data_IF_066865932198
#
_entry.id   IF_066865932198
#
_cell.length_a   1.000
_cell.length_b   1.000
_cell.length_c   1.000
_cell.angle_alpha   90.00
_cell.angle_beta   90.00
_cell.angle_gamma   90.00
#
_symmetry.space_group_name_H-M   'P 1'
#
loop_
_entity.id
_entity.type
_entity.pdbx_description
1 polymer ?
#
# COMPACT_ATOMS: atom_id res chain seq x y z
N UNK A 1 -16.67 -26.84 -57.30
CA UNK A 1 -16.60 -25.52 -56.61
C UNK A 1 -16.70 -25.82 -55.00
N UNK A 2 -15.98 -25.95 -54.26
CA UNK A 2 -15.95 -26.34 -52.84
C UNK A 2 -16.21 -25.31 -51.96
N UNK A 3 -17.13 -24.77 -51.48
CA UNK A 3 -17.19 -23.76 -50.67
C UNK A 3 -16.19 -24.01 -48.95
N UNK A 4 -15.09 -23.12 -49.11
CA UNK A 4 -14.38 -23.29 -47.90
C UNK A 4 -15.56 -22.15 -47.31
N UNK A 5 -15.97 -23.20 -46.09
CA UNK A 5 -16.49 -22.72 -44.67
C UNK A 5 -15.22 -21.86 -43.87
N UNK A 6 -15.53 -20.98 -44.22
CA UNK A 6 -14.66 -19.65 -42.95
C UNK A 6 -15.24 -20.12 -41.68
N UNK A 7 -14.06 -21.16 -41.45
CA UNK A 7 -14.07 -21.29 -39.97
C UNK A 7 -13.84 -20.01 -39.03
N UNK A 8 -14.63 -19.13 -38.42
CA UNK A 8 -14.11 -18.21 -37.59
C UNK A 8 -13.49 -18.71 -36.70
N UNK A 9 -12.50 -17.33 -37.03
CA UNK A 9 -11.23 -17.43 -35.59
C UNK A 9 -11.61 -17.91 -34.25
N UNK A 10 -10.65 -18.72 -33.90
CA UNK A 10 -10.89 -18.97 -31.99
C UNK A 10 -11.68 -17.57 -31.40
N UNK A 11 -12.56 -17.69 -30.72
CA UNK A 11 -12.79 -16.39 -29.99
C UNK A 11 -12.31 -16.57 -28.96
N UNK A 12 -11.16 -15.71 -27.87
CA UNK A 12 -9.93 -15.41 -27.15
C UNK A 12 -11.45 -14.99 -26.07
N UNK A 13 -12.25 -15.76 -25.72
CA UNK A 13 -13.14 -15.05 -24.42
C UNK A 13 -13.23 -14.92 -23.57
N UNK A 14 -12.03 -15.49 -22.53
CA UNK A 14 -11.62 -15.75 -21.30
C UNK A 14 -10.53 -14.08 -21.75
N UNK A 15 -9.92 -14.30 -22.75
CA UNK A 15 -9.18 -12.70 -22.39
C UNK A 15 -9.96 -11.39 -22.58
N UNK A 16 -11.00 -11.76 -23.38
CA UNK A 16 -12.02 -10.58 -23.23
C UNK A 16 -12.46 -10.14 -21.80
N UNK A 17 -12.58 -11.47 -21.32
CA UNK A 17 -13.67 -11.29 -19.79
C UNK A 17 -12.44 -10.69 -19.11
N UNK A 18 -10.84 -11.02 -19.05
CA UNK A 18 -10.17 -10.61 -18.05
C UNK A 18 -9.90 -9.11 -18.16
N UNK A 19 -9.72 -8.54 -19.97
CA UNK A 19 -9.67 -7.32 -19.92
C UNK A 19 -11.20 -6.62 -19.64
N UNK A 20 -12.06 -7.23 -19.43
CA UNK A 20 -13.61 -6.19 -19.09
C UNK A 20 -12.75 -6.21 -18.04
N UNK A 21 -12.78 -7.18 -17.12
CA UNK A 21 -12.51 -7.38 -15.03
C UNK A 21 -11.31 -6.23 -15.06
N UNK A 22 -10.20 -6.28 -15.85
CA UNK A 22 -8.86 -5.34 -15.51
C UNK A 22 -10.06 -3.55 -15.44
N UNK A 23 -10.85 -3.10 -16.47
CA UNK A 23 -11.40 -1.98 -16.83
C UNK A 23 -12.38 -1.85 -15.68
N UNK A 24 -13.17 -2.40 -15.23
CA UNK A 24 -13.78 -2.67 -13.48
C UNK A 24 -12.92 -2.41 -12.71
N UNK A 25 -11.89 -2.90 -12.26
CA UNK A 25 -10.82 -2.66 -11.36
C UNK A 25 -10.34 -0.73 -11.59
N UNK A 26 -10.20 -0.72 -12.82
CA UNK A 26 -9.60 1.04 -13.12
C UNK A 26 -10.94 2.27 -13.10
N UNK A 27 -12.36 1.02 -12.94
CA UNK A 27 -12.91 2.14 -12.73
C UNK A 27 -13.35 2.41 -11.38
N UNK A 28 -13.33 1.22 -10.35
CA UNK A 28 -13.17 0.76 -9.10
C UNK A 28 -12.27 1.66 -8.40
N UNK A 29 -11.24 1.98 -8.71
CA UNK A 29 -9.70 2.76 -8.46
C UNK A 29 -10.24 4.21 -8.77
N UNK A 30 -10.78 4.84 -9.95
CA UNK A 30 -11.29 5.88 -10.12
C UNK A 30 -12.64 6.58 -9.07
N UNK A 31 -13.47 5.75 -8.93
CA UNK A 31 -14.31 5.70 -8.01
C UNK A 31 -13.49 6.08 -6.47
N UNK A 32 -12.73 4.90 -5.96
CA UNK A 32 -12.00 5.34 -4.57
C UNK A 32 -10.98 6.79 -4.34
N UNK A 33 -10.89 6.77 -5.79
CA UNK A 33 -9.89 8.34 -5.82
C UNK A 33 -11.11 9.33 -5.92
N UNK A 34 -12.35 9.48 -5.97
CA UNK A 34 -13.12 10.22 -6.26
C UNK A 34 -13.62 10.34 -4.59
N UNK A 35 -14.12 9.03 -3.90
CA UNK A 35 -14.41 9.13 -2.61
C UNK A 35 -13.61 9.68 -1.70
N UNK A 36 -12.19 9.52 -1.90
CA UNK A 36 -11.25 9.63 -0.71
C UNK A 36 -10.68 11.65 -1.17
N UNK A 37 -11.10 11.82 -2.28
CA UNK A 37 -11.66 13.58 -2.44
C UNK A 37 -12.78 14.01 -2.45
N UNK A 38 -13.71 13.77 -1.72
CA UNK A 38 -14.94 13.60 -1.06
C UNK A 38 -14.90 14.27 0.44
N UNK A 39 -14.10 12.42 0.64
CA UNK A 39 -14.33 12.53 2.19
C UNK A 39 -12.88 13.69 2.82
N UNK A 40 -12.48 14.12 1.76
CA UNK A 40 -10.97 15.05 2.15
C UNK A 40 -12.01 16.77 2.23
N UNK A 41 -12.76 16.67 1.57
CA UNK A 41 -13.69 17.93 1.39
C UNK A 41 -14.48 17.92 2.50
N UNK A 42 -15.39 17.03 2.28
CA UNK A 42 -16.37 16.97 4.42
C UNK A 42 -15.91 17.37 5.34
N UNK A 43 -14.48 16.63 5.51
CA UNK A 43 -13.59 17.58 6.63
C UNK A 43 -13.24 18.61 6.20
N UNK A 44 -12.67 19.01 5.97
CA UNK A 44 -12.59 20.43 5.78
C UNK A 44 -13.35 21.34 5.83
N UNK A 45 -14.94 20.96 5.00
CA UNK A 45 -16.09 21.88 5.77
C UNK A 45 -16.55 21.64 7.09
N UNK A 46 -16.22 20.77 7.87
CA UNK A 46 -16.60 20.18 9.08
C UNK A 46 -15.94 20.85 10.20
N UNK A 47 -14.21 20.82 9.45
CA UNK A 47 -13.44 21.51 10.68
C UNK A 47 -13.88 23.49 10.04
N UNK A 48 -14.05 24.19 9.00
CA UNK A 48 -14.70 25.38 8.74
C UNK A 48 -15.97 25.60 9.20
N UNK A 49 -16.62 24.64 9.94
CA UNK A 49 -17.67 24.73 10.40
C UNK A 49 -17.70 25.11 12.04
N UNK A 50 -16.22 24.00 12.44
CA UNK A 50 -16.46 24.22 13.73
C UNK A 50 -14.80 25.27 14.07
N UNK A 51 -15.40 26.15 13.27
CA UNK A 51 -14.25 27.24 13.43
C UNK A 51 -12.67 27.25 13.70
N UNK A 52 -12.62 26.26 13.15
CA UNK A 52 -10.68 26.10 12.50
C UNK A 52 -10.31 27.52 11.56
N UNK A 53 -9.62 28.10 11.44
CA UNK A 53 -9.28 28.93 10.46
C UNK A 53 -8.72 28.24 9.19
N UNK A 54 -8.86 28.76 8.35
CA UNK A 54 -8.50 28.25 6.82
C UNK A 54 -6.85 28.63 6.88
N UNK A 55 -6.05 28.77 7.34
CA UNK A 55 -4.94 29.34 7.20
C UNK A 55 -4.02 27.99 7.83
N UNK A 56 -4.22 27.33 8.60
CA UNK A 56 -3.57 26.21 9.07
C UNK A 56 -4.02 25.09 7.94
N UNK A 57 -2.89 24.72 6.94
CA UNK A 57 -2.14 23.90 6.26
C UNK A 57 -2.62 22.48 6.97
N UNK A 58 -3.41 22.03 6.76
CA UNK A 58 -3.91 20.51 7.74
C UNK A 58 -3.10 19.90 6.55
N UNK A 59 -2.14 18.94 6.95
CA UNK A 59 -1.30 17.81 6.23
C UNK A 59 -1.95 16.41 6.20
N UNK A 60 -2.77 16.39 5.02
CA UNK A 60 -3.72 14.96 4.85
C UNK A 60 -2.41 13.59 4.73
N UNK A 61 -2.83 12.90 5.67
CA UNK A 61 -1.90 12.03 5.81
C UNK A 61 -2.59 11.37 4.82
N UNK A 62 -2.00 10.80 3.48
CA UNK A 62 -2.80 9.98 2.66
C UNK A 62 -2.75 8.91 2.60
N UNK A 63 -3.73 8.56 2.78
CA UNK A 63 -3.87 7.02 2.75
C UNK A 63 -4.51 6.63 1.57
N UNK A 64 -3.68 6.79 0.46
CA UNK A 64 -3.12 5.97 -0.63
C UNK A 64 -3.25 4.81 -0.93
N UNK A 65 -3.52 3.91 0.59
CA UNK A 65 -2.54 2.38 0.79
C UNK A 65 -3.68 1.81 -0.36
N UNK A 66 -4.90 2.56 0.03
CA UNK A 66 -6.75 1.96 -0.55
C UNK A 66 -6.42 1.30 -2.12
N UNK A 67 -5.64 3.00 -2.97
CA UNK A 67 -5.47 3.35 -4.13
C UNK A 67 -4.46 2.10 -4.74
N UNK A 68 -3.45 2.20 -4.24
CA UNK A 68 -1.89 0.61 -4.38
C UNK A 68 -2.72 -0.16 -4.48
N UNK A 69 -3.44 -0.82 -3.69
CA UNK A 69 -3.91 -1.79 -3.08
C UNK A 69 -4.69 -2.45 -4.07
N UNK A 70 -5.81 -1.45 -5.06
CA UNK A 70 -6.40 -1.95 -6.07
C UNK A 70 -5.56 -1.99 -7.37
N UNK A 71 -4.72 -1.07 -7.71
CA UNK A 71 -3.79 -1.40 -8.51
C UNK A 71 -2.72 -2.65 -8.60
N UNK A 72 -2.22 -3.00 -7.74
CA UNK A 72 -1.69 -4.58 -7.19
C UNK A 72 -2.65 -5.82 -7.37
N UNK A 73 -3.84 -5.42 -6.97
CA UNK A 73 -4.98 -6.61 -7.48
C UNK A 73 -4.86 -6.76 -8.93
N UNK A 74 -5.50 -5.74 -9.69
CA UNK A 74 -5.24 -5.54 -11.05
C UNK A 74 -3.76 -6.78 -11.88
N UNK A 75 -3.09 -6.12 -11.46
CA UNK A 75 -1.62 -6.45 -12.16
C UNK A 75 -1.81 -7.86 -11.30
N UNK A 76 -1.89 -8.30 -10.30
CA UNK A 76 -2.09 -9.85 -10.25
C UNK A 76 -2.89 -10.79 -10.78
N UNK A 77 -4.13 -10.55 -11.40
CA UNK A 77 -5.04 -10.99 -12.67
C UNK A 77 -4.52 -11.20 -13.59
N UNK A 78 -3.45 -9.83 -14.14
CA UNK A 78 -2.89 -9.75 -15.33
C UNK A 78 -1.98 -10.81 -15.08
N UNK A 79 -1.25 -10.79 -14.91
CA UNK A 79 -0.12 -11.80 -14.41
C UNK A 79 -0.51 -13.07 -14.25
N UNK A 80 -1.35 -13.42 -13.70
CA UNK A 80 -2.05 -14.76 -13.69
C UNK A 80 -2.36 -14.98 -14.87
N UNK A 81 -3.04 -14.35 -15.77
CA UNK A 81 -3.49 -14.57 -17.08
C UNK A 81 -2.22 -14.67 -18.27
N UNK A 82 -1.00 -13.69 -18.46
CA UNK A 82 -0.20 -13.81 -19.16
C UNK A 82 0.46 -15.46 -18.49
N UNK A 83 0.34 -16.14 -17.89
CA UNK A 83 1.22 -17.16 -17.17
C UNK A 83 0.24 -18.32 -17.95
N UNK A 84 -0.62 -18.60 -17.83
CA UNK A 84 -1.34 -19.42 -17.76
C UNK A 84 -1.45 -19.42 -19.90
N UNK A 85 -1.50 -18.01 -20.37
CA UNK A 85 -1.41 -18.34 -22.09
C UNK A 85 0.08 -18.39 -22.75
N UNK A 86 1.30 -18.11 -21.66
CA UNK A 86 2.55 -18.58 -21.97
C UNK A 86 2.41 -20.17 -22.02
N UNK A 87 2.10 -20.61 -21.27
CA UNK A 87 2.04 -22.15 -20.00
C UNK A 87 1.13 -22.92 -21.62
N UNK A 88 0.19 -22.43 -21.66
CA UNK A 88 -0.85 -23.42 -22.78
C UNK A 88 -1.43 -23.20 -23.97
N UNK A 89 -0.95 -21.63 -24.11
CA UNK A 89 -1.23 -20.97 -25.69
C UNK A 89 -2.46 -20.07 -25.87
N UNK A 90 -2.81 -19.80 -27.41
CA UNK A 90 -4.34 -19.60 -27.44
C UNK A 90 -5.00 -19.99 -27.23
N UNK A 91 -5.36 -21.49 -26.57
CA UNK A 91 -6.24 -22.49 -26.32
C UNK A 91 -6.31 -21.99 -24.36
N UNK A 92 -5.67 -21.40 -23.93
CA UNK A 92 -6.26 -20.60 -22.91
C UNK A 92 -6.66 -19.12 -22.99
N UNK A 93 -6.75 -18.49 -24.02
CA UNK A 93 -7.67 -17.27 -23.94
C UNK A 93 -8.77 -17.85 -24.43
N UNK A 94 -9.04 -18.81 -24.97
CA UNK A 94 -10.33 -19.37 -25.10
C UNK A 94 -10.92 -19.79 -24.23
N UNK A 95 -10.09 -20.31 -23.57
CA UNK A 95 -10.88 -21.23 -21.98
C UNK A 95 -11.80 -21.79 -22.16
N UNK A 96 -12.23 -22.51 -21.02
CA UNK A 96 -13.22 -23.35 -20.50
C UNK A 96 -14.65 -22.44 -20.30
N UNK A 97 -15.81 -23.12 -20.39
CA UNK A 97 -17.40 -22.36 -19.92
C UNK A 97 -17.08 -22.71 -18.08
N UNK A 98 -16.65 -23.37 -17.15
CA UNK A 98 -16.62 -23.41 -15.92
C UNK A 98 -15.72 -22.00 -15.70
N UNK A 99 -14.60 -21.73 -16.45
CA UNK A 99 -14.22 -20.27 -15.92
C UNK A 99 -14.75 -18.95 -16.76
N UNK A 100 -15.21 -19.48 -17.72
CA UNK A 100 -16.15 -18.06 -19.14
C UNK A 100 -16.41 -17.65 -17.57
N UNK A 101 -17.87 -18.66 -16.65
CA UNK A 101 -19.20 -18.05 -15.77
C UNK A 101 -18.11 -17.98 -14.70
N UNK A 102 -17.10 -18.19 -14.37
CA UNK A 102 -16.86 -17.65 -12.90
C UNK A 102 -16.36 -16.39 -13.15
N UNK A 103 -15.29 -16.01 -14.37
CA UNK A 103 -15.21 -14.92 -14.23
C UNK A 103 -15.88 -13.99 -14.64
N UNK A 104 -17.18 -14.57 -15.23
CA UNK A 104 -18.15 -13.68 -15.57
C UNK A 104 -18.75 -13.21 -14.02
N UNK A 105 -19.26 -14.07 -13.23
CA UNK A 105 -19.75 -13.84 -11.80
C UNK A 105 -18.85 -12.58 -11.12
N UNK A 106 -17.28 -12.70 -11.34
CA UNK A 106 -16.18 -11.98 -10.39
C UNK A 106 -17.43 -10.25 -11.04
N UNK A 107 -17.20 -10.44 -12.48
CA UNK A 107 -17.22 -8.78 -12.73
C UNK A 107 -18.74 -8.68 -12.78
N UNK A 108 -19.36 -9.07 -12.51
CA UNK A 108 -20.89 -8.83 -12.07
C UNK A 108 -20.99 -8.51 -10.51
N UNK A 109 -20.67 -9.24 -9.70
CA UNK A 109 -20.38 -8.72 -8.43
C UNK A 109 -19.66 -7.52 -8.19
N UNK A 110 -18.42 -7.28 -8.68
CA UNK A 110 -17.56 -6.12 -8.33
C UNK A 110 -18.10 -4.98 -9.19
N UNK A 111 -19.14 -4.90 -10.17
CA UNK A 111 -19.47 -4.07 -11.04
C UNK A 111 -20.56 -3.47 -10.10
N UNK A 112 -21.55 -4.43 -9.21
CA UNK A 112 -22.79 -4.20 -8.50
C UNK A 112 -22.34 -3.34 -7.63
N UNK A 113 -21.23 -3.49 -6.69
CA UNK A 113 -20.73 -3.33 -5.51
C UNK A 113 -20.21 -1.44 -5.75
N UNK A 114 -19.73 -1.23 -7.14
CA UNK A 114 -18.82 0.32 -7.66
C UNK A 114 -20.43 0.71 -7.84
N UNK A 115 -21.38 0.25 -8.23
CA UNK A 115 -22.46 0.99 -8.71
C UNK A 115 -23.64 1.13 -7.90
N UNK A 116 -23.74 -0.05 -6.79
CA UNK A 116 -24.30 0.85 -5.39
C UNK A 116 -23.85 1.62 -4.84
N UNK A 117 -22.72 1.66 -4.81
CA UNK A 117 -22.19 2.47 -3.95
C UNK A 117 -21.72 4.04 -4.89
N UNK A 118 -21.89 4.32 -6.05
CA UNK A 118 -21.70 5.18 -7.06
C UNK A 118 -23.20 6.24 -6.92
N UNK A 119 -24.42 5.27 -7.13
CA UNK A 119 -25.83 5.65 -7.03
C UNK A 119 -26.26 6.35 -5.83
N UNK A 120 -25.98 5.04 -4.81
CA UNK A 120 -26.68 5.70 -3.41
C UNK A 120 -25.57 5.30 -2.35
N UNK A 121 -24.36 5.67 -2.57
CA UNK A 121 -23.51 5.80 -1.27
C UNK A 121 -23.64 7.59 -0.92
N UNK A 122 -23.94 8.40 -2.22
CA UNK A 122 -24.10 10.10 -1.46
C UNK A 122 -25.96 10.08 -0.63
N UNK A 123 -26.52 9.24 -0.82
CA UNK A 123 -27.39 9.27 0.39
C UNK A 123 -27.74 8.35 1.36
N UNK A 124 -26.94 7.26 1.08
CA UNK A 124 -26.46 6.17 2.34
C UNK A 124 -26.27 7.04 3.96
N UNK A 125 -27.07 6.15 4.43
CA UNK A 125 -26.37 6.82 6.23
C UNK A 125 -24.94 6.22 6.63
N UNK A 126 -24.58 5.38 5.82
CA UNK A 126 -23.37 5.21 6.12
C UNK A 126 -22.02 5.81 5.94
N UNK A 127 -20.97 6.10 6.42
CA UNK A 127 -19.71 7.05 6.19
C UNK A 127 -18.81 6.52 4.89
N UNK A 128 -18.69 7.40 4.21
CA UNK A 128 -17.68 7.70 3.21
C UNK A 128 -16.36 6.28 3.47
N UNK A 129 -15.53 6.39 4.93
CA UNK A 129 -15.09 5.24 5.08
C UNK A 129 -15.23 3.93 5.14
N UNK A 130 -16.85 3.40 5.44
CA UNK A 130 -16.94 2.53 5.09
C UNK A 130 -17.22 1.97 3.92
N UNK A 131 -17.73 2.39 2.80
CA UNK A 131 -17.73 3.03 1.26
C UNK A 131 -16.56 2.55 0.97
N UNK A 132 -15.49 3.18 0.98
CA UNK A 132 -13.82 2.84 0.64
C UNK A 132 -14.05 1.49 1.30
N UNK A 133 -13.85 0.99 2.26
CA UNK A 133 -13.45 -0.34 2.73
C UNK A 133 -14.20 -1.38 2.40
N UNK A 134 -15.49 -1.50 1.57
CA UNK A 134 -16.19 -2.27 0.61
C UNK A 134 -15.63 -2.14 -0.43
N UNK A 135 -15.29 -1.41 -1.23
CA UNK A 135 -14.59 -1.33 -2.63
C UNK A 135 -13.12 -2.17 -2.56
N UNK A 136 -12.57 -1.96 -1.08
CA UNK A 136 -11.43 -2.50 -1.74
C UNK A 136 -11.42 -3.79 -1.10
N UNK A 137 -12.28 -4.13 -0.18
CA UNK A 137 -12.47 -5.73 0.14
C UNK A 137 -13.21 -6.35 -0.94
N UNK A 138 -14.21 -5.77 -2.23
CA UNK A 138 -14.91 -6.37 -3.07
C UNK A 138 -13.62 -6.66 -3.81
N UNK A 139 -12.28 -5.57 -4.46
CA UNK A 139 -11.45 -5.77 -5.52
C UNK A 139 -10.43 -7.16 -4.74
N UNK A 140 -10.16 -7.10 -3.38
CA UNK A 140 -9.66 -8.19 -3.20
C UNK A 140 -9.75 -9.58 -3.54
N UNK A 141 -11.41 -9.49 -2.86
CA UNK A 141 -12.33 -11.18 -3.54
C UNK A 141 -11.99 -11.30 -4.43
N UNK A 142 -12.36 -10.36 -5.51
CA UNK A 142 -12.35 -10.71 -6.98
C UNK A 142 -11.32 -11.17 -7.80
N UNK A 143 -10.17 -10.24 -7.12
CA UNK A 143 -8.43 -10.47 -7.49
C UNK A 143 -8.53 -12.03 -7.39
N UNK A 144 -8.67 -12.22 -5.72
CA UNK A 144 -8.28 -13.63 -5.54
C UNK A 144 -9.18 -14.58 -6.28
N UNK A 145 -10.29 -14.61 -6.38
CA UNK A 145 -11.44 -14.95 -7.19
C UNK A 145 -10.91 -16.14 -8.50
N UNK A 146 -10.32 -14.55 -9.34
CA UNK A 146 -10.03 -14.74 -10.61
C UNK A 146 -8.90 -15.51 -10.97
N UNK A 147 -7.85 -15.22 -9.86
CA UNK A 147 -6.50 -15.61 -10.03
C UNK A 147 -6.64 -17.64 -9.81
N UNK A 148 -7.43 -17.65 -8.56
CA UNK A 148 -8.09 -19.54 -8.56
C UNK A 148 -8.74 -19.91 -9.42
N UNK A 149 -9.33 -18.84 -10.31
CA UNK A 149 -10.11 -19.72 -11.49
C UNK A 149 -9.37 -19.84 -12.82
N UNK A 150 -8.32 -19.33 -13.19
CA UNK A 150 -7.71 -18.85 -14.09
C UNK A 150 -6.46 -19.83 -13.81
N UNK A 151 -5.87 -20.45 -12.55
CA UNK A 151 -4.93 -21.43 -11.83
C UNK A 151 -5.92 -22.79 -12.15
N UNK A 152 -7.26 -22.75 -11.82
CA UNK A 152 -7.75 -24.25 -12.46
C UNK A 152 -8.14 -24.47 -13.76
N UNK A 153 -8.48 -23.58 -14.41
CA UNK A 153 -8.26 -23.03 -15.81
C UNK A 153 -7.08 -23.84 -16.42
N UNK A 154 -6.02 -23.33 -16.27
CA UNK A 154 -4.62 -23.84 -16.53
C UNK A 154 -4.30 -25.68 -16.32
N UNK A 155 -4.83 -26.11 -14.83
CA UNK A 155 -4.14 -27.04 -14.48
C UNK A 155 -5.02 -28.39 -15.13
N UNK A 156 -6.26 -27.67 -15.42
CA UNK A 156 -7.35 -28.58 -16.00
C UNK A 156 -6.54 -28.82 -17.59
N UNK A 157 -5.98 -27.71 -18.51
CA UNK A 157 -5.91 -27.96 -19.84
C UNK A 157 -4.89 -28.58 -20.39
N UNK A 158 -3.55 -28.41 -19.15
CA UNK A 158 -2.70 -28.90 -18.70
C UNK A 158 -2.47 -30.57 -18.95
N UNK A 159 -3.50 -30.90 -17.98
CA UNK A 159 -4.12 -32.47 -17.91
C UNK A 159 -4.69 -33.09 -19.10
N UNK A 160 -5.79 -32.57 -19.84
CA UNK A 160 -6.48 -32.85 -20.83
C UNK A 160 -5.31 -32.94 -22.18
N UNK A 161 -4.33 -32.07 -22.26
CA UNK A 161 -3.40 -32.32 -23.36
C UNK A 161 -2.29 -33.64 -22.82
N UNK A 162 -2.59 -34.56 -24.33
CA UNK A 162 -2.06 -36.14 -24.04
C UNK A 162 -0.37 -35.96 -24.13
N UNK A 163 -0.18 -36.94 -23.31
CA UNK A 163 1.55 -36.45 -23.40
C UNK A 163 1.94 -36.91 -25.23
N UNK A 164 2.37 -35.98 -25.19
CA UNK A 164 3.04 -35.79 -26.92
C UNK A 164 4.20 -36.96 -27.07
N UNK A 165 3.25 -38.06 -27.62
CA UNK A 165 4.13 -39.16 -28.28
C UNK A 165 5.15 -39.03 -29.38
N UNK A 166 6.51 -37.95 -28.77
CA UNK A 166 7.47 -37.52 -29.19
C UNK A 166 8.68 -38.44 -28.53
N UNK A 167 8.64 -39.53 -28.49
CA UNK A 167 9.32 -40.59 -28.23
C UNK A 167 9.40 -42.01 -28.90
N UNK A 168 8.65 -42.25 -29.91
CA UNK A 168 8.84 -43.14 -30.70
C UNK A 168 10.06 -42.87 -32.02
N UNK A 169 11.00 -43.00 -31.81
CA UNK A 169 11.79 -43.01 -32.77
C UNK A 169 11.00 -43.98 -33.97
N UNK A 170 10.90 -43.57 -35.32
CA UNK A 170 11.06 -44.93 -36.17
C UNK A 170 11.98 -46.01 -35.98
N UNK A 171 11.44 -46.71 -35.59
CA UNK A 171 12.76 -48.17 -36.14
C UNK A 171 12.99 -48.19 -37.50
N UNK A 172 13.76 -47.76 -37.86
CA UNK A 172 14.07 -47.95 -39.46
C UNK A 172 14.46 -49.79 -39.49
N UNK A 173 13.56 -50.38 -39.84
CA UNK A 173 13.66 -51.82 -40.63
C UNK A 173 14.48 -51.68 -42.15
N UNK A 174 15.17 -51.98 -42.44
CA UNK A 174 15.76 -52.68 -43.29
C UNK A 174 15.52 -53.05 -44.52
N UNK A 175 16.37 -52.54 -45.56
CA UNK A 175 15.84 -52.94 -47.02
C UNK A 175 17.25 -52.98 -47.99
N UNK A 176 18.35 -54.01 -48.11
CA UNK A 176 19.27 -53.79 -48.94
C UNK A 176 19.49 -53.25 -50.03
N UNK A 177 20.83 -52.61 -50.31
CA UNK A 177 20.87 -52.41 -52.01
C UNK A 177 22.22 -52.28 -52.08
N UNK A 178 23.13 -52.34 -52.41
CA UNK A 178 24.64 -52.82 -52.38
C UNK A 178 25.45 -51.43 -53.23
N UNK A 179 26.53 -50.94 -52.87
CA UNK A 179 27.42 -51.21 -53.43
C UNK A 179 28.65 -50.48 -53.06
N UNK A 180 29.77 -50.97 -53.06
CA UNK A 180 31.05 -50.47 -53.58
C UNK A 180 32.26 -48.84 -52.63
N UNK A 181 33.33 -49.38 -51.91
CA UNK A 181 34.70 -48.92 -51.60
C UNK A 181 34.38 -47.91 -51.40
N UNK A 182 35.62 -47.68 -51.04
CA UNK A 182 37.16 -48.08 -50.31
C UNK A 182 37.69 -46.63 -49.25
N UNK A 183 38.67 -47.36 -48.14
CA UNK A 183 39.91 -46.82 -47.67
C UNK A 183 39.67 -46.00 -46.39
N UNK A 184 39.75 -46.48 -45.21
CA UNK A 184 41.28 -46.49 -44.36
C UNK A 184 41.31 -44.94 -44.06
N UNK A 185 41.82 -44.41 -43.01
CA UNK A 185 42.50 -44.64 -41.73
C UNK A 185 42.90 -44.28 -40.54
N UNK A 186 43.38 -44.51 -39.60
CA UNK A 186 43.63 -44.27 -38.38
C UNK A 186 43.31 -43.32 -37.13
N UNK A 187 42.95 -44.05 -35.84
CA UNK A 187 43.67 -44.03 -34.84
C UNK A 187 44.06 -42.65 -33.83
N UNK A 188 43.58 -42.57 -33.13
CA UNK A 188 44.21 -42.32 -31.87
C UNK A 188 43.72 -42.24 -30.53
N UNK A 189 43.45 -42.22 -28.85
CA UNK A 189 42.61 -42.04 -28.22
C UNK A 189 43.04 -41.10 -27.41
N UNK A 190 42.12 -40.22 -26.47
CA UNK A 190 42.31 -40.11 -25.10
C UNK A 190 40.79 -39.98 -24.21
N UNK A 191 40.94 -40.29 -23.12
CA UNK A 191 39.56 -40.38 -22.23
C UNK A 191 39.42 -39.30 -20.97
N UNK A 192 38.42 -38.48 -21.04
CA UNK A 192 38.44 -37.84 -19.78
C UNK A 192 36.61 -37.85 -19.16
N UNK A 193 36.55 -38.32 -18.42
CA UNK A 193 35.54 -38.27 -16.89
C UNK A 193 34.29 -37.67 -17.25
N UNK A 194 33.18 -38.26 -16.48
CA UNK A 194 31.55 -37.89 -16.59
C UNK A 194 32.07 -36.38 -15.42
N UNK A 195 30.75 -35.41 -15.83
CA UNK A 195 30.52 -34.71 -15.49
C UNK A 195 29.09 -34.50 -14.55
N UNK A 196 29.05 -35.63 -13.12
CA UNK A 196 27.78 -35.58 -12.07
C UNK A 196 27.53 -34.21 -12.50
N UNK A 197 25.98 -34.08 -12.56
CA UNK A 197 24.78 -33.18 -12.54
C UNK A 197 24.13 -33.29 -10.90
N UNK A 198 24.20 -32.67 -9.88
CA UNK A 198 23.28 -33.13 -8.66
C UNK A 198 21.59 -33.13 -9.31
N UNK A 199 20.81 -34.07 -8.89
CA UNK A 199 19.83 -34.32 -8.92
C UNK A 199 18.89 -32.95 -7.77
N UNK A 200 18.47 -32.07 -8.31
CA UNK A 200 17.34 -31.14 -7.26
C UNK A 200 16.09 -31.83 -7.27
N UNK A 201 16.58 -31.74 -5.55
CA UNK A 201 15.20 -32.59 -4.63
C UNK A 201 13.49 -31.39 -4.79
N UNK A 202 12.49 -32.51 -5.03
CA UNK A 202 11.58 -32.16 -5.23
C UNK A 202 10.99 -31.26 -3.67
N UNK A 203 10.41 -30.16 -3.19
CA UNK A 203 9.98 -29.40 -2.19
C UNK A 203 8.42 -29.97 -2.60
N UNK A 204 8.05 -30.99 -2.02
CA UNK A 204 6.62 -30.88 -1.28
C UNK A 204 6.08 -29.85 -0.70
N UNK A 205 5.14 -29.45 -0.97
CA UNK A 205 4.25 -27.82 -0.50
C UNK A 205 3.36 -28.34 0.72
N UNK A 206 3.40 -28.11 2.03
CA UNK A 206 2.66 -27.84 3.04
C UNK A 206 3.15 -27.37 4.32
N UNK A 207 2.33 -25.38 3.88
CA UNK A 207 1.91 -25.19 5.42
C UNK A 207 3.03 -24.60 6.12
N UNK A 208 2.63 -23.26 6.91
CA UNK A 208 3.18 -23.06 8.15
C UNK A 208 4.77 -22.96 9.10
N UNK A 209 5.40 -22.38 8.92
CA UNK A 209 6.05 -21.82 10.23
C UNK A 209 6.97 -21.46 10.00
N UNK A 210 7.19 -19.86 10.60
CA UNK A 210 7.70 -19.61 11.87
C UNK A 210 9.51 -19.38 11.50
N UNK A 211 9.74 -18.35 12.40
CA UNK A 211 11.21 -17.47 11.72
C UNK A 211 11.68 -18.26 12.67
N UNK A 212 12.67 -19.35 12.25
CA UNK A 212 13.79 -19.62 13.64
C UNK A 212 15.04 -19.70 12.58
N UNK A 213 15.81 -18.52 13.05
CA UNK A 213 17.63 -18.37 13.39
C UNK A 213 18.61 -19.04 12.90
N UNK A 214 19.32 -18.69 11.95
CA UNK A 214 20.87 -19.67 11.23
C UNK A 214 21.60 -18.86 12.88
N UNK A 215 22.49 -20.03 13.74
CA UNK A 215 23.27 -19.40 14.24
C UNK A 215 25.13 -19.34 13.97
N UNK A 216 25.43 -17.98 13.93
CA UNK A 216 26.58 -17.86 13.83
C UNK A 216 26.92 -16.98 15.61
N UNK A 217 28.17 -16.99 16.01
CA UNK A 217 28.42 -16.70 17.16
C UNK A 217 28.74 -15.18 16.03
N UNK A 218 28.31 -14.45 15.85
CA UNK A 218 28.10 -12.81 15.84
C UNK A 218 27.92 -12.17 17.28
N UNK A 219 29.16 -11.24 17.29
CA UNK A 219 29.13 -10.12 18.61
C UNK A 219 28.26 -9.43 18.85
N UNK A 220 27.42 -9.84 20.02
CA UNK A 220 25.82 -9.24 19.75
C UNK A 220 25.93 -7.75 19.63
N UNK A 221 25.21 -7.83 18.21
CA UNK A 221 25.33 -6.09 17.63
C UNK A 221 24.65 -5.24 18.46
N UNK A 222 24.80 -4.17 18.52
CA UNK A 222 24.41 -3.21 19.65
C UNK A 222 22.77 -3.16 18.53
N UNK A 223 21.79 -2.83 19.38
CA UNK A 223 20.26 -2.69 18.79
C UNK A 223 20.37 -1.26 18.14
N UNK A 224 20.87 -0.33 18.57
CA UNK A 224 20.73 1.03 18.66
C UNK A 224 22.18 1.58 17.78
N UNK A 225 22.23 2.57 16.90
CA UNK A 225 23.53 3.31 16.36
C UNK A 225 24.45 3.43 17.73
N UNK A 226 25.36 3.98 17.50
CA UNK A 226 26.61 4.52 18.36
C UNK A 226 26.31 5.80 18.75
N UNK A 227 25.72 6.48 18.08
CA UNK A 227 24.97 7.83 18.00
C UNK A 227 23.68 8.18 18.40
N UNK A 228 23.80 6.84 18.08
CA UNK A 228 21.90 6.85 18.83
C UNK A 228 21.98 7.19 20.20
N UNK A 229 22.52 6.25 20.98
CA UNK A 229 22.84 6.22 21.76
C UNK A 229 23.91 7.05 23.02
N UNK A 230 24.11 7.43 22.05
CA UNK A 230 24.83 8.45 22.58
C UNK A 230 23.46 9.94 23.29
N UNK A 231 22.61 10.14 22.03
CA UNK A 231 21.46 10.79 22.25
C UNK A 231 20.56 10.54 23.51
N UNK A 232 20.66 9.22 23.56
CA UNK A 232 19.86 8.63 24.86
C UNK A 232 20.04 8.51 25.68
N UNK A 233 21.44 8.48 26.24
CA UNK A 233 22.42 8.43 27.44
C UNK A 233 22.59 10.02 27.94
N UNK A 234 22.40 10.92 27.03
CA UNK A 234 23.10 12.76 27.20
C UNK A 234 21.64 13.18 26.19
N UNK A 235 20.20 13.52 27.32
CA UNK A 235 19.46 14.16 27.06
C UNK A 235 19.81 15.34 26.07
N UNK A 236 21.04 16.27 27.10
CA UNK A 236 21.38 17.65 26.33
C UNK A 236 22.51 17.90 25.67
N UNK A 237 22.77 16.66 24.62
CA UNK A 237 23.87 16.88 24.00
C UNK A 237 23.03 16.61 22.30
N UNK A 238 23.28 18.23 21.66
CA UNK A 238 22.22 18.82 20.49
C UNK A 238 22.66 17.65 19.43
N UNK A 239 21.75 17.74 18.43
CA UNK A 239 22.02 17.27 17.26
C UNK A 239 23.17 18.01 16.49
N UNK A 240 23.68 16.67 16.22
CA UNK A 240 24.93 16.94 14.69
C UNK A 240 24.22 17.80 13.29
N UNK A 241 25.24 18.80 13.11
CA UNK A 241 25.17 19.37 11.65
C UNK A 241 24.46 19.13 10.36
N UNK A 242 25.18 17.27 10.72
CA UNK A 242 25.10 16.74 9.68
C UNK A 242 23.86 16.03 9.56
N UNK A 243 22.80 16.36 10.21
CA UNK A 243 21.19 16.34 10.05
C UNK A 243 20.58 17.73 9.34
N UNK A 244 21.46 18.57 8.83
CA UNK A 244 20.68 19.58 8.85
C UNK A 244 22.02 20.53 7.56
N UNK A 245 22.36 19.98 6.59
CA UNK A 245 23.17 20.11 5.33
C UNK A 245 22.63 20.83 4.85
N UNK A 246 23.22 22.33 4.40
CA UNK A 246 22.67 22.96 3.19
C UNK A 246 22.07 22.19 2.07
N UNK A 247 23.44 21.79 1.86
CA UNK A 247 22.98 20.91 0.38
C UNK A 247 23.55 19.53 0.63
N UNK A 248 22.08 18.68 0.24
CA UNK A 248 22.69 17.01 0.50
C UNK A 248 21.25 16.35 1.57
N UNK A 249 21.57 14.87 1.41
CA UNK A 249 20.90 14.32 2.78
C UNK A 249 21.70 13.83 4.58
N UNK A 250 20.78 14.46 5.09
CA UNK A 250 20.90 14.45 5.93
C UNK A 250 21.53 12.87 6.34
N UNK A 251 22.58 12.70 7.40
CA UNK A 251 23.45 11.59 7.06
C UNK A 251 23.70 11.36 8.96
N UNK A 252 23.87 10.08 9.76
CA UNK A 252 24.27 9.74 10.61
C UNK A 252 25.94 10.17 11.01
N UNK A 253 26.49 10.52 11.88
CA UNK A 253 28.22 10.75 11.86
C UNK A 253 28.91 9.67 11.83
N UNK A 254 28.22 8.32 12.87
CA UNK A 254 28.87 7.47 13.41
C UNK A 254 28.94 6.40 12.39
N UNK A 255 27.47 6.16 11.95
CA UNK A 255 27.03 5.00 11.05
C UNK A 255 26.92 5.05 9.31
N UNK A 256 26.92 6.61 9.14
CA UNK A 256 27.16 7.33 8.03
C UNK A 256 25.98 6.67 7.30
N UNK A 257 24.58 6.54 7.76
CA UNK A 257 23.67 6.16 7.54
C UNK A 257 22.53 7.41 6.73
N UNK A 258 21.99 7.37 5.89
CA UNK A 258 21.06 8.34 5.07
C UNK A 258 19.86 8.13 6.23
N UNK A 259 19.42 9.30 6.57
CA UNK A 259 18.25 9.06 7.52
C UNK A 259 17.20 9.86 6.18
N UNK A 260 15.94 9.92 6.42
CA UNK A 260 14.77 10.33 5.63
C UNK A 260 14.46 11.12 6.45
N UNK A 261 14.91 12.26 7.29
CA UNK A 261 15.01 13.10 7.86
C UNK A 261 14.25 14.90 7.57
N UNK A 262 13.38 15.11 7.36
CA UNK A 262 13.21 16.54 6.96
C UNK A 262 13.16 17.96 7.78
N UNK A 263 14.44 18.71 7.43
CA UNK A 263 14.70 19.83 8.13
C UNK A 263 13.66 20.62 8.67
N UNK A 264 13.65 20.93 9.94
CA UNK A 264 12.43 22.22 10.47
C UNK A 264 11.28 21.38 10.71
N UNK A 265 11.09 20.23 10.37
CA UNK A 265 9.76 19.05 10.47
C UNK A 265 9.84 18.32 11.99
N UNK A 266 8.54 18.18 12.07
CA UNK A 266 8.02 17.88 13.21
C UNK A 266 7.06 16.86 13.27
N UNK A 267 6.89 15.74 13.96
CA UNK A 267 5.97 14.70 13.36
C UNK A 267 4.88 15.08 14.31
N UNK A 268 3.58 15.55 14.17
CA UNK A 268 2.52 15.43 15.21
C UNK A 268 1.63 14.25 15.83
N UNK A 269 1.72 13.94 16.46
CA UNK A 269 0.72 12.58 17.14
C UNK A 269 -0.80 13.27 17.90
N UNK A 270 -1.77 12.98 17.63
CA UNK A 270 -2.83 12.88 18.32
C UNK A 270 -3.62 12.19 18.97
N UNK A 271 -3.57 12.05 21.07
CA UNK A 271 -3.84 11.05 21.62
C UNK A 271 -5.59 11.73 21.99
N UNK A 272 -6.21 10.71 22.35
CA UNK A 272 -7.80 11.03 23.65
C UNK A 272 -7.34 10.91 24.89
N UNK A 273 -7.07 12.11 25.38
CA UNK A 273 -6.77 12.30 26.85
C UNK A 273 -7.87 11.38 27.53
N UNK A 274 -7.08 10.50 28.36
CA UNK A 274 -7.84 9.89 29.43
C UNK A 274 -8.83 10.42 30.26
N UNK A 275 -8.50 11.61 30.54
CA UNK A 275 -10.21 12.08 31.18
C UNK A 275 -11.21 12.40 30.51
N UNK A 276 -11.10 11.71 29.09
CA UNK A 276 -11.94 12.20 27.79
C UNK A 276 -12.48 13.43 27.36
N UNK A 277 -11.64 14.80 27.81
CA UNK A 277 -11.82 15.78 27.90
C UNK A 277 -10.83 16.60 26.78
N UNK A 278 -11.19 15.78 25.45
CA UNK A 278 -10.54 16.02 24.29
C UNK A 278 -9.23 15.35 23.36
N UNK A 279 -8.95 16.44 22.69
CA UNK A 279 -7.45 15.30 21.82
C UNK A 279 -6.08 16.44 22.36
N UNK A 280 -5.24 15.75 22.71
CA UNK A 280 -3.62 16.00 23.10
C UNK A 280 -2.79 15.63 21.86
N UNK A 281 -2.46 16.81 21.69
CA UNK A 281 -1.57 16.80 20.35
C UNK A 281 0.30 16.64 20.82
N UNK A 282 1.01 15.63 20.39
CA UNK A 282 2.17 15.37 20.38
C UNK A 282 3.48 15.86 19.75
N UNK A 283 3.96 16.68 19.42
CA UNK A 283 5.24 16.89 18.76
C UNK A 283 6.63 16.00 18.77
N UNK A 284 6.44 15.01 18.12
CA UNK A 284 8.07 14.31 17.45
C UNK A 284 8.63 14.78 17.02
N UNK A 285 10.09 15.19 17.22
CA UNK A 285 11.20 16.12 17.05
C UNK A 285 11.99 14.84 16.63
N UNK A 286 13.01 15.39 15.39
CA UNK A 286 13.91 14.81 14.53
C UNK A 286 14.76 14.42 15.61
N UNK A 287 14.88 15.03 16.34
CA UNK A 287 15.68 14.08 17.70
C UNK A 287 15.73 13.02 18.38
N UNK A 288 14.54 12.94 18.48
CA UNK A 288 13.92 11.61 18.80
C UNK A 288 13.54 10.38 17.76
N UNK A 289 13.75 10.64 16.39
CA UNK A 289 13.61 9.84 14.96
C UNK A 289 15.41 8.81 15.42
N UNK A 290 16.42 10.37 15.29
CA UNK A 290 17.59 9.72 15.47
C UNK A 290 17.98 8.86 16.55
N UNK A 291 16.89 9.30 17.75
CA UNK A 291 17.37 8.20 18.85
C UNK A 291 17.15 6.69 18.68
N UNK A 292 16.21 7.00 17.72
CA UNK A 292 15.62 5.03 17.15
C UNK A 292 16.30 4.36 15.91
N UNK A 293 17.04 5.07 15.72
CA UNK A 293 17.98 4.61 14.36
C UNK A 293 18.92 3.47 14.73
N UNK A 294 19.06 2.58 14.03
CA UNK A 294 20.13 1.26 13.58
C UNK A 294 20.85 1.14 12.70
N UNK A 295 22.10 1.23 13.40
CA UNK A 295 23.13 1.41 12.46
C UNK A 295 23.74 0.10 11.61
N UNK A 296 22.95 -1.21 12.16
CA UNK A 296 23.43 -2.45 11.26
C UNK A 296 22.61 -2.16 9.95
N UNK A 297 23.20 -3.13 8.72
CA UNK A 297 22.81 -4.07 7.39
C UNK A 297 21.58 -3.72 6.97
N UNK A 298 20.78 -3.98 7.85
CA UNK A 298 19.29 -3.91 7.33
C UNK A 298 18.38 -2.55 7.62
N UNK A 299 19.42 -1.58 8.31
CA UNK A 299 18.84 -0.45 8.60
C UNK A 299 17.41 -0.40 9.59
N UNK A 300 16.57 0.37 9.91
CA UNK A 300 15.36 0.54 10.63
C UNK A 300 15.56 1.19 11.17
N UNK A 301 14.84 1.38 12.27
CA UNK A 301 14.56 2.06 13.52
C UNK A 301 14.11 1.57 14.60
N UNK A 302 14.28 1.46 16.24
CA UNK A 302 13.77 0.56 17.27
C UNK A 302 13.63 1.75 18.37
N UNK A 303 12.10 1.60 18.46
CA UNK A 303 11.46 2.07 19.27
C UNK A 303 12.13 2.34 21.11
N UNK A 304 12.61 3.30 21.44
CA UNK A 304 13.31 3.54 22.49
C UNK A 304 12.16 3.51 23.38
N UNK A 305 11.16 4.24 23.30
CA UNK A 305 9.95 3.82 24.30
C UNK A 305 9.65 2.03 24.56
N UNK A 306 9.79 1.64 23.41
CA UNK A 306 9.70 -0.23 23.53
C UNK A 306 10.81 -0.52 24.82
N UNK A 307 11.79 0.02 24.35
CA UNK A 307 13.40 -0.66 25.27
C UNK A 307 13.12 0.08 26.90
N UNK A 308 12.39 1.27 26.80
CA UNK A 308 12.03 1.62 27.99
C UNK A 308 11.20 0.75 29.24
N UNK A 309 10.42 0.85 28.27
CA UNK A 309 8.87 -0.33 28.62
C UNK A 309 9.91 -1.46 28.95
N UNK A 310 8.91 -2.53 29.81
CA UNK A 310 9.54 -3.93 29.91
C UNK A 310 9.15 -4.94 29.09
N UNK A 311 8.82 -4.31 27.85
CA UNK A 311 7.90 -4.42 26.45
C UNK A 311 9.24 -5.27 25.69
N UNK A 312 8.70 -6.11 24.84
CA UNK A 312 9.25 -6.55 23.42
C UNK A 312 9.91 -5.10 22.41
N UNK A 313 11.30 -5.32 22.61
CA UNK A 313 11.84 -4.38 21.72
C UNK A 313 10.86 -4.30 20.13
N UNK A 314 10.31 -2.93 20.07
CA UNK A 314 9.47 -3.33 18.21
C UNK A 314 11.11 -2.42 17.11
N UNK A 315 10.97 -3.16 16.13
CA UNK A 315 11.58 -2.67 15.54
C UNK A 315 10.73 -2.26 13.74
N UNK A 316 10.82 -0.85 13.57
CA UNK A 316 9.93 -0.08 12.94
C UNK A 316 11.10 0.21 11.29
N UNK A 317 10.98 -0.64 10.21
CA UNK A 317 11.72 -0.76 8.65
C UNK A 317 11.97 1.49 8.19
N UNK A 318 11.01 1.91 8.30
CA UNK A 318 10.98 3.42 8.47
C UNK A 318 10.54 4.45 9.03
N UNK A 319 10.96 5.82 9.00
CA UNK A 319 10.56 6.74 10.08
C UNK A 319 8.91 6.94 9.87
N UNK A 320 8.20 6.39 9.15
CA UNK A 320 6.50 6.74 9.53
C UNK A 320 6.13 5.08 9.90
N UNK A 321 6.74 4.39 9.71
CA UNK A 321 6.08 3.22 10.71
C UNK A 321 6.83 3.18 12.58
N UNK A 322 7.84 4.13 12.60
CA UNK A 322 8.18 3.97 13.59
C UNK A 322 7.41 5.48 14.27
N UNK A 323 6.86 6.27 13.77
CA UNK A 323 5.77 6.92 14.28
C UNK A 323 4.22 6.96 14.44
N UNK A 324 4.02 5.77 13.57
CA UNK A 324 2.97 5.14 13.34
C UNK A 324 3.02 4.30 14.44
N UNK A 325 3.76 3.64 14.91
CA UNK A 325 3.86 2.54 15.72
C UNK A 325 3.59 3.33 17.41
N UNK A 326 4.45 4.33 17.66
CA UNK A 326 4.65 5.14 18.97
C UNK A 326 2.98 6.14 19.16
N UNK A 327 2.63 6.23 17.78
CA UNK A 327 0.93 7.03 17.66
C UNK A 327 0.22 5.78 18.21
N UNK A 328 -0.12 4.18 17.79
CA UNK A 328 -0.87 3.29 18.25
C UNK A 328 -0.41 2.56 19.71
N UNK A 329 0.84 2.22 20.16
CA UNK A 329 1.03 1.15 20.94
C UNK A 329 1.67 1.96 22.04
N UNK A 330 2.18 3.29 21.77
CA UNK A 330 2.24 4.25 23.26
C UNK A 330 1.52 5.13 24.02
N UNK A 331 1.33 4.93 25.39
CA UNK A 331 0.07 5.67 26.04
C UNK A 331 0.98 7.21 26.51
N UNK A 332 -0.30 8.10 26.53
CA UNK A 332 0.01 9.83 26.63
C UNK A 332 1.08 9.73 27.75
N UNK A 333 1.08 8.69 28.93
CA UNK A 333 2.20 9.05 29.92
C UNK A 333 3.53 8.81 29.48
N UNK A 334 3.78 7.75 28.39
CA UNK A 334 5.21 7.56 27.95
C UNK A 334 5.81 8.61 27.00
N UNK A 335 4.69 8.87 26.09
CA UNK A 335 4.89 10.27 25.55
C UNK A 335 5.35 11.58 26.51
N UNK A 336 4.76 12.11 27.03
CA UNK A 336 5.27 13.04 28.32
C UNK A 336 6.53 13.12 28.58
N UNK A 337 7.13 11.33 28.90
CA UNK A 337 7.84 11.31 29.78
C UNK A 337 9.39 11.29 28.84
N UNK A 338 9.03 11.47 27.55
CA UNK A 338 10.15 11.34 26.44
C UNK A 338 10.64 12.57 26.30
N UNK A 339 11.70 13.26 27.10
CA UNK A 339 11.88 14.72 26.61
C UNK A 339 12.37 15.28 25.06
N UNK A 340 12.24 14.40 24.13
CA UNK A 340 11.81 14.73 22.49
C UNK A 340 10.49 14.85 21.88
N UNK A 341 9.76 14.59 23.17
CA UNK A 341 8.15 14.71 22.39
C UNK A 341 7.45 15.36 23.30
N UNK A 342 7.13 16.54 22.57
CA UNK A 342 6.66 18.04 23.54
C UNK A 342 5.28 17.70 23.20
N UNK A 343 4.78 17.99 23.99
CA UNK A 343 2.87 18.27 24.00
C UNK A 343 3.12 19.91 23.50
N UNK A 344 2.14 19.91 22.85
CA UNK A 344 1.92 21.15 22.30
C UNK A 344 0.57 21.44 22.60
N UNK A 345 0.13 22.44 23.27
CA UNK A 345 -1.33 23.47 23.94
C UNK A 345 -1.69 23.57 22.41
N UNK A 346 -2.61 23.13 22.29
CA UNK A 346 -3.60 22.94 21.32
C UNK A 346 -4.33 23.79 21.91
N UNK A 347 -4.18 25.44 21.81
CA UNK A 347 -5.21 26.36 21.84
C UNK A 347 -6.32 26.08 21.18
N UNK A 348 -7.50 26.00 22.25
CA UNK A 348 -8.56 25.66 22.18
C UNK A 348 -9.28 27.18 21.55
N UNK A 349 -9.62 27.92 20.39
CA UNK A 349 -9.96 28.83 20.18
C UNK A 349 -11.07 29.35 20.82
N UNK A 350 -11.69 28.41 21.65
CA UNK A 350 -12.99 28.88 22.30
C UNK A 350 -13.12 30.22 23.68
N UNK A 351 -11.56 30.94 23.58
CA UNK A 351 -11.52 32.17 24.76
C UNK A 351 -11.48 33.43 23.88
N UNK A 352 -11.82 33.82 22.81
CA UNK A 352 -11.76 35.05 22.41
C UNK A 352 -13.56 35.45 21.98
N UNK A 353 -14.51 35.02 23.06
CA UNK A 353 -15.60 35.61 23.37
C UNK A 353 -15.90 36.68 24.53
N UNK A 354 -15.52 37.84 24.46
CA UNK A 354 -16.12 39.09 24.89
C UNK A 354 -16.33 39.22 26.83
N UNK A 355 -15.12 39.39 27.27
CA UNK A 355 -15.49 40.04 28.27
C UNK A 355 -14.68 41.73 27.74
N UNK A 356 -15.95 42.38 27.71
CA UNK A 356 -15.30 44.03 28.19
C UNK A 356 -17.39 44.52 27.76
N UNK A 357 -17.71 44.40 29.26
CA UNK A 357 -18.65 45.32 29.46
C UNK A 357 -18.01 45.85 30.52
N UNK A 358 -18.85 47.46 30.42
CA UNK A 358 -18.95 48.64 31.43
C UNK A 358 -17.67 49.64 30.73
N UNK A 359 -18.38 50.62 30.41
CA UNK A 359 -19.78 51.83 30.68
C UNK A 359 -20.39 52.58 29.63
N UNK A 360 -21.35 52.80 29.41
CA UNK A 360 -22.24 53.92 30.12
C UNK A 360 -21.37 55.20 30.28
N UNK A 361 -22.11 56.20 29.26
CA UNK A 361 -22.36 57.79 29.59
C UNK A 361 -22.97 58.14 28.66
N UNK A 362 -24.55 58.40 29.13
CA UNK A 362 -25.56 59.25 28.22
C UNK A 362 -24.49 60.55 28.34
N UNK A 363 -24.60 61.11 26.82
CA UNK A 363 -24.56 62.69 26.61
C UNK A 363 -25.29 62.55 25.28
N UNK A 364 -26.99 63.05 25.26
CA UNK A 364 -27.19 63.12 23.85
C UNK A 364 -27.02 65.09 23.17
N UNK A 365 -27.23 64.75 21.44
CA UNK A 365 -27.39 65.61 21.28
C UNK A 365 -28.58 65.61 19.60
N UNK A 366 -29.51 65.78 19.64
CA UNK A 366 -30.38 66.78 18.17
C UNK A 366 -29.36 66.78 16.85
N UNK A 367 -30.82 66.40 16.20
CA UNK A 367 -30.88 66.76 14.65
C UNK A 367 -31.90 65.49 13.87
N UNK A 368 -32.97 65.92 14.06
CA UNK A 368 -34.15 66.75 12.76
C UNK A 368 -33.14 66.62 11.48
N UNK A 369 -34.47 66.15 10.61
CA UNK A 369 -34.47 66.04 8.81
C UNK A 369 -35.91 65.17 9.06
N UNK A 370 -36.64 65.34 9.31
CA UNK A 370 -37.79 66.09 7.65
C UNK A 370 -37.46 64.98 6.58
N UNK A 371 -39.05 64.48 6.28
CA UNK A 371 -40.13 64.36 4.98
C UNK A 371 -40.04 63.38 3.86
N UNK A 372 -40.45 62.46 3.92
CA UNK A 372 -40.75 61.97 2.54
C UNK A 372 -41.30 60.28 2.02
N UNK A 373 -42.74 61.19 1.80
CA UNK A 373 -44.00 60.42 1.12
C UNK A 373 -43.40 59.15 0.29
N UNK A 374 -43.96 57.91 0.42
CA UNK A 374 -45.06 58.01 -1.07
C UNK A 374 -45.20 56.16 -1.28
N UNK A 375 -46.41 55.86 -0.89
CA UNK A 375 -46.95 54.83 -1.39
C UNK A 375 -46.26 53.74 -2.56
N UNK A 376 -46.34 52.61 -2.79
CA UNK A 376 -47.39 51.75 -3.73
C UNK A 376 -46.67 50.21 -3.27
N UNK A 377 -47.89 49.55 -3.44
CA UNK A 377 -48.45 48.67 -3.63
C UNK A 377 -47.80 47.73 -5.23
N UNK A 378 -48.10 46.44 -5.66
CA UNK A 378 -48.28 45.57 -6.04
C UNK A 378 -47.09 44.71 -5.93
N UNK A 379 -47.45 43.25 -5.32
CA UNK A 379 -48.06 42.04 -5.82
C UNK A 379 -48.10 41.22 -7.52
N UNK A 380 -47.07 41.09 -8.10
CA UNK A 380 -47.24 39.63 -8.84
C UNK A 380 -46.16 38.78 -7.89
#
# INVERSE_FOLDING_TARGET
>A
MGDHLAVDPPTNVIQSLVHSLLDVFDAARDLVHTLHNKSRRDLETSLRSNGYPASRKIEYVDEGAGEESIVLHRAAVKKQFDVGFYDVGAQFAVGDVISQTGLQCQIIELQSIIINTFLYGPTSPDPISHQLSAIVKACRQASSAAIDILRAQRDRQLSVRPPSAWAVVPAHSLTTGSSASTTSTALTPYPTKPTLLPLRPKSHRSDTETTSLSTAPSTPQPLYCPYALDLQTRPSLPLSSTFFPEDGEPYCPACRRILKLEPGHSWEIYKTSPNGKGERCFRVSNRFLVKCHRGGVDGGYSCVLCSKGNGVETVCGDVRALVRHVWLDHEVRELEGEGDVVEVEVESEKGRRRDSVLGVEEVGRKGAGSVGRRRRRSVW
#
